data_IF_050543707188
#
_entry.id   IF_050543707188
#
_cell.length_a   1.000
_cell.length_b   1.000
_cell.length_c   1.000
_cell.angle_alpha   90.00
_cell.angle_beta   90.00
_cell.angle_gamma   90.00
#
_symmetry.space_group_name_H-M   'P 1'
#
loop_
_entity.id
_entity.type
_entity.pdbx_description
1 polymer ?
#
# COMPACT_ATOMS: atom_id res chain seq x y z
N UNK A 1 15.12 -4.35 5.61
CA UNK A 1 14.67 -5.79 4.63
C UNK A 1 15.04 -4.58 3.11
N UNK A 2 15.81 -5.14 2.55
CA UNK A 2 15.97 -4.51 0.81
C UNK A 2 14.66 -4.65 0.34
N UNK A 3 14.59 -3.05 -0.54
CA UNK A 3 13.35 -2.68 -0.86
C UNK A 3 12.96 -3.83 -2.10
N UNK A 4 13.76 -4.52 -2.85
CA UNK A 4 13.38 -5.59 -3.83
C UNK A 4 12.62 -6.44 -3.54
N UNK A 5 13.08 -6.73 -1.87
CA UNK A 5 12.45 -8.02 -1.08
C UNK A 5 10.77 -7.50 -0.44
N UNK A 6 10.99 -6.35 -0.38
CA UNK A 6 9.32 -5.95 0.28
C UNK A 6 8.56 -5.93 -1.07
N UNK A 7 9.04 -4.86 -2.14
CA UNK A 7 8.24 -5.04 -3.38
C UNK A 7 7.26 -6.42 -4.13
N UNK A 8 8.42 -7.70 -3.96
CA UNK A 8 7.91 -8.74 -4.06
C UNK A 8 6.85 -9.30 -3.18
N UNK A 9 6.97 -9.18 -1.90
CA UNK A 9 5.95 -9.80 -0.73
C UNK A 9 4.82 -8.69 -1.12
N UNK A 10 4.59 -7.13 -1.03
CA UNK A 10 3.49 -6.57 -1.17
C UNK A 10 2.93 -7.45 -2.49
N UNK A 11 3.66 -6.97 -3.49
CA UNK A 11 2.85 -7.99 -4.94
C UNK A 11 2.66 -9.60 -4.49
N UNK A 12 3.13 -10.36 -4.16
CA UNK A 12 2.56 -11.49 -3.80
C UNK A 12 0.89 -11.18 -3.15
N UNK A 13 1.09 -10.34 -2.19
CA UNK A 13 -0.03 -10.29 -1.22
C UNK A 13 -1.04 -9.67 -2.47
N UNK A 14 -0.78 -8.78 -3.21
CA UNK A 14 -1.99 -7.70 -4.10
C UNK A 14 -1.98 -8.85 -5.13
N UNK A 15 -1.92 -10.17 -5.59
CA UNK A 15 -2.05 -10.67 -6.36
C UNK A 15 -2.89 -11.94 -6.14
N UNK A 16 -3.42 -12.13 -4.72
CA UNK A 16 -4.13 -13.05 -4.13
C UNK A 16 -5.83 -12.20 -4.73
N UNK A 17 -5.48 -11.15 -5.05
CA UNK A 17 -6.97 -10.69 -5.25
C UNK A 17 -7.81 -10.39 -3.78
N UNK A 18 -8.95 -9.74 -4.56
CA UNK A 18 -10.20 -9.50 -2.72
C UNK A 18 -10.60 -11.19 -2.49
N UNK A 19 -10.48 -11.25 -1.39
CA UNK A 19 -10.78 -12.69 -0.74
C UNK A 19 -11.94 -11.81 0.93
N UNK A 20 -12.41 -10.59 0.47
CA UNK A 20 -13.41 -9.99 1.64
C UNK A 20 -12.48 -9.65 2.63
N UNK A 21 -13.22 -9.00 3.50
CA UNK A 21 -12.57 -8.11 4.98
C UNK A 21 -12.28 -8.86 6.00
N UNK A 22 -10.84 -8.37 6.38
CA UNK A 22 -10.64 -7.09 6.76
C UNK A 22 -9.40 -7.04 5.21
N UNK A 23 -10.06 -5.99 4.99
CA UNK A 23 -9.11 -5.14 3.71
C UNK A 23 -8.26 -3.84 3.65
N UNK A 24 -7.31 -4.28 3.13
CA UNK A 24 -6.27 -3.39 3.07
C UNK A 24 -5.76 -2.90 1.55
N UNK A 25 -6.17 -1.27 1.40
CA UNK A 25 -5.60 -0.73 0.13
C UNK A 25 -4.30 -0.08 0.14
N UNK A 26 -3.93 -0.05 -1.00
CA UNK A 26 -2.47 0.89 -1.03
C UNK A 26 -2.97 1.65 -2.52
N UNK A 27 -2.67 3.19 -2.41
CA UNK A 27 -2.89 4.25 -3.25
C UNK A 27 -1.87 4.82 -3.50
N UNK A 28 -1.07 5.49 -4.76
CA UNK A 28 0.21 5.45 -4.81
C UNK A 28 -0.17 7.27 -5.51
N UNK A 29 0.33 8.62 -4.63
CA UNK A 29 0.13 9.66 -5.39
C UNK A 29 1.00 10.43 -5.72
N UNK A 30 1.12 11.62 -6.97
CA UNK A 30 2.66 11.90 -6.89
C UNK A 30 2.38 13.40 -8.02
N UNK A 31 3.05 14.35 -8.24
CA UNK A 31 3.18 15.32 -9.13
C UNK A 31 2.99 15.08 -10.41
N UNK A 32 3.54 13.84 -10.83
CA UNK A 32 3.38 13.34 -12.40
C UNK A 32 2.72 11.99 -12.13
N UNK A 33 2.67 11.40 -12.71
CA UNK A 33 1.78 9.74 -13.25
C UNK A 33 3.25 8.80 -12.79
N UNK A 34 4.42 9.30 -13.29
CA UNK A 34 5.72 8.46 -13.32
C UNK A 34 6.36 8.26 -11.84
N UNK A 35 6.79 9.40 -10.82
CA UNK A 35 6.85 9.06 -9.73
C UNK A 35 5.77 8.96 -8.68
N UNK A 36 5.85 8.40 -7.46
CA UNK A 36 4.99 8.71 -6.68
C UNK A 36 5.79 9.31 -5.12
N UNK A 37 5.32 10.44 -5.13
CA UNK A 37 5.57 11.00 -3.93
C UNK A 37 4.92 10.73 -2.22
N UNK A 38 3.44 9.90 -2.72
CA UNK A 38 3.28 9.84 -1.34
C UNK A 38 2.23 8.13 -1.78
N UNK A 39 2.03 7.71 -0.80
CA UNK A 39 1.61 6.34 -0.71
C UNK A 39 0.16 6.78 0.50
N UNK A 40 -0.89 6.24 0.04
CA UNK A 40 -2.20 6.06 1.31
C UNK A 40 -1.96 4.67 1.46
N UNK A 41 -2.44 4.05 2.82
CA UNK A 41 -2.53 3.32 3.02
C UNK A 41 -4.18 2.66 4.12
N UNK A 42 -5.38 1.93 3.01
CA UNK A 42 -6.47 2.26 4.13
C UNK A 42 -6.71 1.08 4.41
N UNK A 43 -6.93 1.44 5.51
CA UNK A 43 -8.07 -0.84 6.21
C UNK A 43 -9.15 -0.16 6.55
N UNK A 44 -9.74 -1.52 5.90
CA UNK A 44 -11.28 -1.02 6.30
C UNK A 44 -11.64 -2.70 6.86
N UNK A 45 -12.45 -2.68 8.21
CA UNK A 45 -12.95 -3.99 8.85
C UNK A 45 -13.48 -4.65 8.78
N UNK A 46 -14.37 -4.18 7.83
CA UNK A 46 -15.99 -4.99 7.04
C UNK A 46 -16.50 -4.01 5.77
N UNK A 47 -17.46 -4.63 5.72
CA UNK A 47 -18.12 -4.40 4.63
C UNK A 47 -19.05 -3.09 4.85
N UNK A 48 -18.86 -1.73 4.43
CA UNK A 48 -19.59 -0.44 5.07
C UNK A 48 -18.64 -0.04 6.00
N UNK A 49 -17.80 -0.66 6.25
CA UNK A 49 -16.97 0.07 7.68
C UNK A 49 -16.16 1.26 7.51
N UNK A 50 -16.40 2.54 8.26
CA UNK A 50 -15.49 3.50 8.02
C UNK A 50 -14.24 3.29 8.22
N UNK A 51 -13.27 3.88 6.70
CA UNK A 51 -12.17 3.40 6.36
C UNK A 51 -10.74 3.91 7.45
N UNK A 52 -9.69 3.28 8.18
CA UNK A 52 -8.76 4.00 8.37
C UNK A 52 -7.38 4.20 7.36
N UNK A 53 -7.39 5.66 7.31
CA UNK A 53 -5.91 5.51 6.42
C UNK A 53 -4.59 6.32 7.18
N UNK A 54 -3.66 5.61 6.82
CA UNK A 54 -2.36 6.20 7.11
C UNK A 54 -1.46 6.71 6.14
N UNK A 55 -1.47 7.65 6.11
CA UNK A 55 -0.25 8.38 4.78
C UNK A 55 1.17 7.95 5.04
N UNK A 56 2.00 8.25 3.93
CA UNK A 56 3.00 8.29 4.25
C UNK A 56 3.80 9.23 2.83
N UNK A 57 4.95 9.95 2.80
CA UNK A 57 5.51 10.84 1.58
C UNK A 57 6.84 10.54 1.73
N UNK A 58 7.41 10.99 0.64
CA UNK A 58 9.32 11.07 0.74
C UNK A 58 8.92 12.24 -0.40
N UNK A 59 10.24 12.97 -0.47
CA UNK A 59 10.67 13.64 -1.46
C UNK A 59 11.15 13.13 -2.90
N UNK A 60 11.62 11.35 -3.13
CA UNK A 60 11.72 10.54 -3.84
C UNK A 60 10.23 9.65 -4.20
N UNK A 61 10.63 8.71 -5.10
CA UNK A 61 9.75 7.65 -5.20
C UNK A 61 9.28 7.13 -3.85
N UNK A 62 8.44 6.80 -3.18
CA UNK A 62 7.79 6.05 -2.23
C UNK A 62 8.14 4.76 -2.31
N UNK A 63 7.92 4.23 -3.80
CA UNK A 63 8.06 3.01 -3.72
C UNK A 63 9.66 2.43 -3.94
N UNK A 64 10.75 3.00 -4.12
CA UNK A 64 12.10 3.08 -3.96
C UNK A 64 12.83 3.04 -2.12
N UNK A 65 11.54 3.61 -1.46
CA UNK A 65 12.11 3.95 -0.71
C UNK A 65 12.12 2.98 1.00
N UNK A 66 13.36 2.38 1.27
CA UNK A 66 13.12 1.01 1.91
C UNK A 66 12.51 1.14 2.89
N UNK A 67 12.57 2.01 3.93
CA UNK A 67 11.44 2.06 5.17
C UNK A 67 10.50 2.15 4.85
N UNK A 68 10.03 3.19 4.17
CA UNK A 68 8.62 3.18 3.64
C UNK A 68 7.85 1.88 3.21
N UNK A 69 8.81 1.03 2.46
CA UNK A 69 8.28 -0.33 1.81
C UNK A 69 8.61 -1.36 2.89
N UNK A 70 9.50 -1.12 3.94
CA UNK A 70 9.38 -2.18 5.29
C UNK A 70 8.60 -1.86 6.24
N UNK A 71 7.73 -0.89 6.16
CA UNK A 71 6.78 -0.29 6.88
C UNK A 71 5.41 -1.09 6.30
N UNK A 72 5.08 -0.80 5.07
CA UNK A 72 4.24 -1.23 4.18
C UNK A 72 3.97 -2.97 4.63
N UNK A 73 4.94 -3.74 4.58
CA UNK A 73 5.22 -4.77 4.96
C UNK A 73 4.42 -5.36 6.47
N UNK A 74 5.05 -4.80 7.18
CA UNK A 74 4.91 -4.65 8.47
C UNK A 74 3.44 -4.51 8.68
N UNK A 75 2.93 -3.83 8.03
CA UNK A 75 1.05 -3.00 8.15
C UNK A 75 0.59 -3.97 7.41
N UNK A 76 0.48 -4.54 6.55
CA UNK A 76 0.10 -5.82 5.82
C UNK A 76 0.01 -7.36 6.67
N UNK A 77 1.40 -7.56 7.04
CA UNK A 77 1.81 -8.60 7.82
C UNK A 77 0.84 -8.55 9.19
N UNK A 78 0.89 -7.24 9.62
CA UNK A 78 -0.22 -6.99 11.07
C UNK A 78 -1.44 -6.90 11.11
N UNK A 79 -2.07 -6.52 10.34
CA UNK A 79 -3.30 -5.84 9.79
C UNK A 79 -4.04 -7.45 10.04
N UNK A 80 -3.41 -8.08 9.46
CA UNK A 80 -4.56 -9.63 9.56
C UNK A 80 -5.49 -9.82 8.59
N UNK A 81 -4.96 -9.13 7.29
CA UNK A 81 -6.12 -8.77 6.20
C UNK A 81 -6.13 -9.74 5.64
N UNK A 82 -7.59 -9.63 4.97
CA UNK A 82 -7.87 -11.20 3.80
C UNK A 82 -7.60 -10.74 2.85
N UNK A 83 -7.45 -9.43 2.72
CA UNK A 83 -7.22 -8.82 0.92
C UNK A 83 -6.40 -8.07 1.33
N UNK A 84 -5.51 -7.58 0.29
CA UNK A 84 -4.66 -6.30 -0.19
C UNK A 84 -4.78 -6.12 -1.56
N UNK A 85 -5.38 -4.94 -1.49
CA UNK A 85 -5.34 -4.57 -2.96
C UNK A 85 -4.25 -3.40 -3.36
N UNK A 86 -3.99 -3.17 -4.80
CA UNK A 86 -3.33 -1.82 -4.88
C UNK A 86 -3.88 -1.24 -6.13
N UNK A 87 -4.32 0.16 -6.05
CA UNK A 87 -4.92 0.88 -6.96
C UNK A 87 -3.35 0.91 -8.14
N UNK A 88 -3.45 0.59 -9.91
CA UNK A 88 -2.63 0.64 -10.20
C UNK A 88 -2.60 1.92 -10.70
N UNK A 89 -0.76 2.40 -10.67
CA UNK A 89 -0.25 3.16 -10.81
C UNK A 89 0.07 4.82 -10.16
N UNK A 90 -0.18 6.00 -10.61
CA UNK A 90 0.06 7.11 -9.56
C UNK A 90 -0.62 8.02 -9.79
N UNK A 91 -1.69 8.23 -9.21
CA UNK A 91 -2.81 9.74 -8.84
C UNK A 91 -1.60 11.00 -9.17
N UNK A 92 -2.24 11.74 -10.01
CA UNK A 92 -1.90 13.19 -9.50
C UNK A 92 -2.42 13.88 -8.76
N UNK A 93 -1.57 14.56 -7.81
CA UNK A 93 -2.25 15.53 -6.59
C UNK A 93 -2.54 16.72 -6.99
#
# INVERSE_FOLDING_TARGET
MNVDKAKKRIAKQVKKGFKGYPLLSLAYFGKTADIATEVVVTFTLEEGAEPQEQKFASENDVREDETIQSVLVKIIDRAGANSVLETEGVSIL
#
